data_IF_424327908292
#
_entry.id   IF_424327908292
#
_cell.length_a   1.000
_cell.length_b   1.000
_cell.length_c   1.000
_cell.angle_alpha   90.00
_cell.angle_beta   90.00
_cell.angle_gamma   90.00
#
_symmetry.space_group_name_H-M   'P 1'
#
loop_
_entity.id
_entity.type
_entity.pdbx_description
1 polymer ?
#
# COMPACT_ATOMS: atom_id res chain seq x y z
N UNK A 1 0.54 17.09 -13.74
CA UNK A 1 0.82 17.75 -12.55
C UNK A 1 1.49 17.16 -11.70
N UNK A 2 2.45 17.68 -10.86
CA UNK A 2 3.57 17.20 -10.03
C UNK A 2 3.27 17.51 -8.37
N UNK A 3 2.34 17.13 -7.76
CA UNK A 3 2.18 17.41 -6.18
C UNK A 3 2.88 17.14 -5.44
N UNK A 4 3.23 18.39 -4.24
CA UNK A 4 4.58 18.36 -3.59
C UNK A 4 3.37 18.34 -2.55
N UNK A 5 4.12 17.30 -1.41
CA UNK A 5 3.78 16.95 0.05
C UNK A 5 4.12 18.43 1.15
N UNK A 6 3.28 19.45 1.35
CA UNK A 6 3.05 20.62 2.43
C UNK A 6 3.75 20.07 4.05
N UNK A 7 3.34 18.94 4.49
CA UNK A 7 3.43 18.28 5.63
C UNK A 7 4.27 16.91 5.74
N UNK A 8 4.33 16.58 6.78
CA UNK A 8 4.97 14.90 7.30
C UNK A 8 6.29 14.65 7.18
N UNK A 9 7.24 13.48 7.06
CA UNK A 9 7.69 13.36 6.79
C UNK A 9 9.12 13.52 5.85
N UNK A 10 7.71 13.84 4.45
CA UNK A 10 8.46 13.81 3.13
C UNK A 10 7.76 15.38 2.70
N UNK A 11 8.20 16.32 3.87
CA UNK A 11 7.70 17.61 3.15
C UNK A 11 8.60 18.18 2.09
N UNK A 12 7.99 18.66 1.29
CA UNK A 12 8.69 19.50 0.35
C UNK A 12 8.79 17.95 -0.66
N UNK A 13 8.55 16.78 -0.98
CA UNK A 13 8.94 15.91 -1.89
C UNK A 13 7.31 16.06 -2.83
N UNK A 14 7.88 15.33 -4.31
CA UNK A 14 6.74 15.13 -4.98
C UNK A 14 5.78 13.41 -4.31
N UNK A 15 4.56 13.57 -4.40
CA UNK A 15 3.81 12.45 -3.71
C UNK A 15 4.20 11.35 -4.66
N UNK A 16 4.54 11.08 -6.07
CA UNK A 16 4.72 10.29 -7.16
C UNK A 16 5.92 9.57 -6.76
N UNK A 17 7.34 10.73 -6.18
CA UNK A 17 8.66 9.82 -5.37
C UNK A 17 8.11 9.66 -4.11
N UNK A 18 7.72 9.60 -3.37
CA UNK A 18 7.31 9.01 -1.79
C UNK A 18 6.40 7.95 -2.27
N UNK A 19 5.50 7.81 -3.48
CA UNK A 19 5.11 6.29 -3.88
C UNK A 19 5.79 5.70 -3.91
N UNK A 20 6.74 6.09 -5.00
CA UNK A 20 8.04 5.16 -5.55
C UNK A 20 8.93 4.74 -4.22
N UNK A 21 9.29 5.50 -3.26
CA UNK A 21 9.89 5.05 -2.42
C UNK A 21 9.27 4.31 -1.64
N UNK A 22 8.10 4.78 -0.95
CA UNK A 22 7.14 4.62 0.46
C UNK A 22 6.00 4.26 0.08
N UNK A 23 5.47 3.75 -0.29
CA UNK A 23 3.74 3.48 -0.83
C UNK A 23 3.26 3.10 0.20
N UNK A 24 3.63 2.75 1.63
CA UNK A 24 3.12 2.30 2.96
C UNK A 24 2.93 3.93 3.16
N UNK A 25 3.58 4.47 3.40
CA UNK A 25 3.75 6.10 4.00
C UNK A 25 2.32 6.56 3.00
N UNK A 26 2.22 6.42 1.72
CA UNK A 26 0.88 7.03 0.72
C UNK A 26 -0.53 5.62 1.44
N UNK A 27 -0.13 4.44 1.57
CA UNK A 27 -1.56 4.13 2.19
C UNK A 27 -2.01 4.91 3.91
N UNK A 28 -0.85 4.92 4.66
CA UNK A 28 -1.24 5.62 5.73
C UNK A 28 -1.82 6.76 5.41
N UNK A 29 -1.32 7.77 4.72
CA UNK A 29 -1.55 9.18 3.86
C UNK A 29 -2.80 9.29 3.87
N UNK A 30 -3.52 8.59 2.73
CA UNK A 30 -4.69 7.97 2.53
C UNK A 30 -5.72 8.18 3.29
N UNK A 31 -4.96 7.41 4.75
CA UNK A 31 -6.03 6.86 5.69
C UNK A 31 -6.64 8.25 6.27
N UNK A 32 -5.44 9.18 6.44
CA UNK A 32 -5.66 10.63 7.03
C UNK A 32 -6.48 11.46 6.54
N UNK A 33 -7.81 11.69 7.44
CA UNK A 33 -8.85 12.11 6.02
C UNK A 33 -8.31 13.82 6.36
N UNK A 34 -8.16 13.97 7.53
CA UNK A 34 -7.84 15.83 7.81
C UNK A 34 -6.78 16.24 6.98
N UNK A 35 -5.53 14.99 7.28
CA UNK A 35 -4.24 15.37 6.15
C UNK A 35 -4.71 15.81 4.17
N UNK A 36 -5.32 14.74 3.99
CA UNK A 36 -5.69 14.59 2.71
C UNK A 36 -7.18 15.60 2.18
N UNK A 37 -7.73 15.86 3.13
CA UNK A 37 -8.61 17.15 3.14
C UNK A 37 -7.99 18.54 2.85
N UNK A 38 -7.42 18.78 3.65
CA UNK A 38 -5.92 19.64 3.33
C UNK A 38 -5.53 20.09 2.29
N UNK A 39 -5.73 18.55 1.30
CA UNK A 39 -4.17 18.30 0.15
C UNK A 39 -5.51 17.75 -0.95
N UNK A 40 -6.21 18.26 -1.72
CA UNK A 40 -6.85 17.49 -2.45
C UNK A 40 -6.42 17.19 -3.63
N UNK A 41 -5.60 17.90 -4.17
CA UNK A 41 -4.65 17.22 -5.31
C UNK A 41 -3.77 15.92 -4.88
N UNK A 42 -3.40 16.08 -3.70
CA UNK A 42 -3.00 14.53 -3.30
C UNK A 42 -3.29 13.28 -3.04
N UNK A 43 -4.86 14.05 -2.57
CA UNK A 43 -6.05 12.61 -2.09
C UNK A 43 -6.11 12.20 -3.36
N UNK A 44 -6.10 13.43 -4.75
CA UNK A 44 -6.57 12.63 -5.96
C UNK A 44 -5.76 12.04 -6.43
N UNK A 45 -4.98 11.70 -6.24
CA UNK A 45 -3.34 11.53 -6.55
C UNK A 45 -3.65 9.97 -6.36
N UNK A 46 -3.64 9.92 -4.90
CA UNK A 46 -3.48 8.65 -4.04
C UNK A 46 -4.72 7.65 -3.99
N UNK A 47 -6.08 8.37 -4.44
CA UNK A 47 -6.92 7.89 -4.53
C UNK A 47 -6.75 6.90 -6.43
N UNK A 48 -6.46 7.58 -7.01
CA UNK A 48 -5.85 7.29 -8.45
C UNK A 48 -4.96 5.99 -8.26
N UNK A 49 -4.35 6.13 -7.36
CA UNK A 49 -2.81 5.31 -7.61
C UNK A 49 -3.94 4.17 -7.03
N UNK A 50 -4.50 3.99 -5.63
CA UNK A 50 -5.26 3.23 -5.21
C UNK A 50 -6.76 2.77 -5.34
N UNK A 51 -7.15 3.38 -6.39
CA UNK A 51 -8.65 3.25 -7.22
C UNK A 51 -8.95 2.14 -6.91
N UNK A 52 -8.44 0.68 -6.71
CA UNK A 52 -8.45 -0.61 -6.71
C UNK A 52 -7.87 -1.74 -5.42
N UNK A 53 -7.96 -0.53 -4.15
CA UNK A 53 -7.80 -0.90 -2.79
C UNK A 53 -9.09 -1.38 -2.64
N UNK A 54 -9.08 -2.45 -2.48
CA UNK A 54 -9.86 -3.81 -1.75
C UNK A 54 -9.79 -3.41 -0.08
N UNK A 55 -9.24 -2.45 0.21
CA UNK A 55 -9.06 -2.32 1.69
C UNK A 55 -7.91 -3.47 2.03
N UNK A 56 -7.62 -4.18 1.77
CA UNK A 56 -6.76 -5.61 1.65
C UNK A 56 -5.10 -4.69 2.02
N UNK A 57 -4.81 -6.04 2.69
CA UNK A 57 -3.11 -5.86 3.26
C UNK A 57 -2.42 -5.35 1.58
N UNK A 58 -2.11 -3.89 1.69
CA UNK A 58 -0.93 -3.89 0.55
C UNK A 58 0.55 -4.11 0.95
N UNK A 59 0.93 -4.79 -0.52
CA UNK A 59 2.70 -5.08 -0.84
C UNK A 59 3.53 -3.86 -0.31
N UNK A 60 3.97 -3.76 0.81
CA UNK A 60 5.26 -2.03 0.49
C UNK A 60 6.32 -3.50 -0.19
N UNK A 61 6.47 -4.11 0.24
CA UNK A 61 7.80 -4.67 -0.38
C UNK A 61 7.48 -5.80 -1.68
N UNK A 62 8.41 -6.63 -2.09
CA UNK A 62 8.28 -7.86 -3.27
C UNK A 62 8.48 -7.46 -4.27
N UNK A 63 8.02 -8.41 -5.14
CA UNK A 63 7.68 -8.57 -6.57
C UNK A 63 6.57 -7.98 -6.92
N UNK A 64 5.37 -7.96 -6.39
CA UNK A 64 4.11 -7.23 -6.36
C UNK A 64 3.94 -5.82 -5.78
N UNK A 65 5.09 -4.75 -4.91
CA UNK A 65 4.51 -4.43 -4.09
C UNK A 65 3.99 -2.99 -4.79
N UNK A 66 3.34 -2.19 -4.08
CA UNK A 66 1.74 -1.78 -4.83
C UNK A 66 0.48 -2.34 -4.91
N UNK A 67 0.63 -3.56 -5.05
CA UNK A 67 -0.74 -4.31 -4.93
C UNK A 67 -1.53 -4.74 -3.76
N UNK A 68 -2.47 -5.23 -3.67
CA UNK A 68 -3.02 -5.70 -2.36
C UNK A 68 -3.18 -7.00 -2.86
N UNK A 69 -3.39 -7.95 -1.35
CA UNK A 69 -3.16 -9.67 -1.35
C UNK A 69 -4.55 -10.02 -2.38
N UNK A 70 -5.41 -9.00 -2.12
CA UNK A 70 -6.50 -9.85 -2.82
C UNK A 70 -6.05 -9.70 -4.72
N UNK A 71 -5.68 -8.63 -4.75
CA UNK A 71 -4.95 -8.56 -6.41
C UNK A 71 -4.20 -9.58 -6.93
N UNK A 72 -3.05 -10.04 -5.69
CA UNK A 72 -2.27 -10.76 -6.02
C UNK A 72 -2.59 -12.32 -6.38
N UNK A 73 -3.45 -12.58 -5.40
CA UNK A 73 -4.58 -13.94 -5.28
C UNK A 73 -4.54 -13.94 -6.55
N UNK A 74 -5.74 -12.92 -7.42
CA UNK A 74 -6.50 -13.03 -8.79
C UNK A 74 -5.09 -12.83 -9.93
N UNK A 75 -4.18 -12.48 -9.24
CA UNK A 75 -3.05 -12.73 -10.82
C UNK A 75 -2.04 -13.74 -10.25
N UNK A 76 -1.87 -14.55 -9.39
CA UNK A 76 -0.56 -15.56 -9.38
C UNK A 76 -1.21 -16.19 -7.71
N UNK A 77 -2.25 -17.02 -7.66
CA UNK A 77 -2.51 -17.34 -6.94
C UNK A 77 -1.59 -18.29 -5.89
N UNK A 78 -0.65 -19.30 -6.72
CA UNK A 78 0.76 -19.89 -6.31
C UNK A 78 1.72 -18.64 -5.42
N UNK A 79 1.53 -17.39 -5.64
CA UNK A 79 2.46 -16.66 -4.52
C UNK A 79 2.10 -16.11 -3.51
N UNK A 80 0.59 -16.35 -3.32
CA UNK A 80 -0.14 -16.87 -2.10
C UNK A 80 0.10 -17.63 -1.58
N UNK A 81 0.64 -18.92 -1.93
CA UNK A 81 0.43 -20.09 -1.03
C UNK A 81 1.70 -20.35 -0.94
N UNK A 82 2.86 -19.32 -1.52
CA UNK A 82 4.38 -19.56 -0.94
C UNK A 82 4.15 -18.43 0.19
N UNK A 83 3.76 -17.66 -0.31
CA UNK A 83 3.83 -16.53 1.21
C UNK A 83 3.33 -17.06 2.37
N UNK A 84 2.22 -17.85 2.33
CA UNK A 84 1.81 -18.91 3.59
C UNK A 84 2.68 -19.42 4.10
N UNK A 85 3.18 -20.16 3.11
CA UNK A 85 4.01 -21.08 3.86
C UNK A 85 5.70 -20.28 4.27
N UNK A 86 6.03 -19.27 3.62
CA UNK A 86 7.20 -18.46 4.26
C UNK A 86 7.38 -18.56 5.63
N UNK A 87 8.28 -18.83 6.28
CA UNK A 87 7.85 -18.05 7.68
C UNK A 87 8.61 -17.25 8.33
N UNK A 88 9.04 -16.33 7.08
CA UNK A 88 9.85 -15.27 7.49
C UNK A 88 8.28 -14.53 7.68
N UNK A 89 7.02 -14.32 6.98
CA UNK A 89 6.28 -13.50 6.68
C UNK A 89 5.28 -14.23 7.84
N UNK A 90 5.23 -15.81 8.23
CA UNK A 90 4.60 -15.95 9.81
C UNK A 90 5.27 -15.63 10.85
N UNK A 91 6.85 -14.95 10.97
CA UNK A 91 7.00 -14.94 11.88
C UNK A 91 6.82 -13.42 11.98
N UNK A 92 8.00 -12.39 11.28
CA UNK A 92 7.85 -11.42 11.45
C UNK A 92 6.93 -10.48 11.00
N UNK A 93 5.73 -11.08 10.17
CA UNK A 93 4.57 -10.08 9.86
C UNK A 93 3.26 -10.88 10.30
N UNK A 94 2.82 -10.72 11.49
CA UNK A 94 1.39 -11.30 12.02
C UNK A 94 0.64 -10.09 11.05
N UNK A 95 0.21 -9.13 10.60
CA UNK A 95 -0.44 -8.86 10.25
C UNK A 95 -0.92 -9.30 8.63
N UNK A 96 0.08 -9.36 7.95
CA UNK A 96 0.24 -10.08 6.60
C UNK A 96 -0.16 -11.25 6.47
N UNK A 97 -0.17 -12.27 7.88
CA UNK A 97 0.37 -14.18 7.82
C UNK A 97 -2.04 -13.58 8.04
N UNK A 98 -2.08 -12.81 8.67
CA UNK A 98 -3.74 -12.71 9.11
C UNK A 98 -4.57 -12.66 8.05
N UNK A 99 -4.31 -11.26 7.47
CA UNK A 99 -4.51 -10.96 6.25
C UNK A 99 -4.58 -12.09 5.05
N UNK A 100 -3.29 -12.98 4.61
CA UNK A 100 -3.55 -14.39 3.94
C UNK A 100 -4.57 -15.19 4.41
N UNK A 101 -4.37 -15.38 5.42
CA UNK A 101 -5.55 -16.33 6.18
C UNK A 101 -7.00 -16.17 5.90
N UNK A 102 -7.68 -14.70 5.95
CA UNK A 102 -8.65 -14.47 5.47
C UNK A 102 -9.05 -14.56 4.41
N UNK A 103 -7.98 -14.48 2.88
CA UNK A 103 -8.40 -14.79 1.72
C UNK A 103 -8.47 -16.50 2.04
N UNK A 104 -8.44 -17.12 2.16
CA UNK A 104 -8.42 -18.36 2.39
C UNK A 104 -10.19 -18.64 2.54
#
# INVERSE_FOLDING_TARGET
MSTTLSFGKHKSKLIEDVYASDPGYCRWLLNQKILIDSNPAVADFLKSKFTNDDGSFLMTFGKYKGKTIKQIQGIDDNYIEWMKKNDFINDKMPKLKAALDELA
#
